data_IF_212832864283
#
_entry.id   IF_212832864283
#
_cell.length_a   1.000
_cell.length_b   1.000
_cell.length_c   1.000
_cell.angle_alpha   90.00
_cell.angle_beta   90.00
_cell.angle_gamma   90.00
#
_symmetry.space_group_name_H-M   'P 1'
#
loop_
_entity.id
_entity.type
_entity.pdbx_description
1 polymer ?
#
# COMPACT_ATOMS: atom_id res chain seq x y z
N UNK A 1 19.89 12.11 -0.50
CA UNK A 1 19.11 10.87 0.79
C UNK A 1 18.12 10.21 -0.38
N UNK A 2 18.14 9.05 -0.07
CA UNK A 2 17.15 8.33 -0.70
C UNK A 2 15.66 8.44 -1.03
N UNK A 3 15.06 8.12 -2.03
CA UNK A 3 13.47 9.01 -2.35
C UNK A 3 13.12 7.22 -1.44
N UNK A 4 11.63 7.66 -0.70
CA UNK A 4 10.84 6.28 -0.43
C UNK A 4 10.05 5.71 -1.89
N UNK A 5 10.43 4.74 -1.84
CA UNK A 5 9.58 4.07 -2.98
C UNK A 5 8.06 3.31 -2.47
N UNK A 6 7.28 3.89 -3.38
CA UNK A 6 5.85 4.09 -2.54
C UNK A 6 5.02 2.99 -3.21
N UNK A 7 4.26 1.43 -2.92
CA UNK A 7 3.32 1.29 -3.61
C UNK A 7 2.03 1.67 -3.17
N UNK A 8 1.01 1.23 -4.16
CA UNK A 8 -0.19 1.75 -3.66
C UNK A 8 -1.28 0.57 -3.78
N UNK A 9 -1.93 -0.26 -2.42
CA UNK A 9 -2.58 -1.59 -2.53
C UNK A 9 -4.11 -0.47 -2.94
N UNK A 10 -4.64 -0.86 -4.02
CA UNK A 10 -6.34 -0.30 -3.88
C UNK A 10 -5.97 0.27 -5.44
N UNK A 11 -6.91 0.75 -6.30
CA UNK A 11 -7.19 1.59 -7.48
C UNK A 11 -8.01 2.29 -7.51
N UNK A 12 -8.54 2.97 -5.88
CA UNK A 12 -9.87 3.52 -6.29
C UNK A 12 -9.90 4.79 -5.99
N UNK A 13 -10.76 5.95 -5.59
CA UNK A 13 -10.97 7.45 -5.87
C UNK A 13 -9.80 8.06 -4.77
N UNK A 14 -9.66 7.32 -3.38
CA UNK A 14 -8.44 7.52 -2.49
C UNK A 14 -7.97 7.60 -3.17
N UNK A 15 -7.22 6.41 -3.83
CA UNK A 15 -5.72 5.79 -4.24
C UNK A 15 -5.41 6.89 -4.95
N UNK A 16 -6.31 7.46 -5.75
CA UNK A 16 -5.88 8.45 -7.09
C UNK A 16 -5.30 9.70 -6.68
N UNK A 17 -6.13 9.73 -5.30
CA UNK A 17 -5.37 11.24 -4.79
C UNK A 17 -4.30 11.20 -3.88
N UNK A 18 -4.02 9.97 -3.32
CA UNK A 18 -2.74 9.81 -2.50
C UNK A 18 -1.53 9.69 -3.54
N UNK A 19 -1.89 9.12 -4.78
CA UNK A 19 -0.98 9.69 -6.06
C UNK A 19 -0.69 10.80 -6.72
N UNK A 20 -1.35 11.36 -7.00
CA UNK A 20 -1.68 13.21 -6.65
C UNK A 20 -0.82 13.71 -5.68
N UNK A 21 -1.16 13.22 -4.69
CA UNK A 21 -0.02 13.65 -3.18
C UNK A 21 1.49 13.27 -3.58
N UNK A 22 1.94 12.38 -4.17
CA UNK A 22 2.60 11.33 -4.04
C UNK A 22 3.68 12.00 -5.26
N UNK A 23 3.34 12.59 -6.39
CA UNK A 23 3.96 13.24 -7.37
C UNK A 23 4.31 14.98 -7.10
N UNK A 24 3.98 15.48 -5.98
CA UNK A 24 4.83 16.84 -6.08
C UNK A 24 6.00 16.41 -4.96
N UNK A 25 6.03 15.13 -4.43
CA UNK A 25 6.81 15.35 -3.46
C UNK A 25 8.45 15.01 -4.07
N UNK A 26 9.38 15.49 -3.59
CA UNK A 26 10.88 15.49 -4.07
C UNK A 26 11.07 13.99 -3.65
N UNK A 27 11.17 13.64 -2.60
CA UNK A 27 11.71 12.56 -1.63
C UNK A 27 10.56 11.50 -1.28
N UNK A 28 9.83 11.53 -3.02
CA UNK A 28 8.84 9.94 -2.72
C UNK A 28 8.85 9.16 -4.21
N UNK A 29 8.42 8.19 -4.70
CA UNK A 29 8.63 7.50 -5.57
C UNK A 29 7.21 6.55 -6.06
N UNK A 30 6.55 6.72 -6.75
CA UNK A 30 5.21 5.94 -7.18
C UNK A 30 5.94 5.10 -7.56
N UNK A 31 6.25 3.41 -6.93
CA UNK A 31 7.21 2.79 -7.59
C UNK A 31 6.10 1.01 -8.62
N UNK A 32 4.80 1.30 -7.72
CA UNK A 32 4.44 0.14 -7.76
C UNK A 32 2.73 0.22 -7.52
N UNK A 33 1.52 -0.06 -8.25
CA UNK A 33 0.55 -0.46 -7.65
C UNK A 33 0.04 -1.89 -7.83
N UNK A 34 -0.91 -2.45 -6.75
CA UNK A 34 -1.61 -3.59 -6.32
C UNK A 34 -3.06 -3.79 -7.02
N UNK A 35 -3.31 -4.61 -7.27
CA UNK A 35 -5.13 -4.55 -7.35
C UNK A 35 -5.21 -6.13 -7.33
N UNK A 36 -6.75 -6.14 -7.65
CA UNK A 36 -7.46 -7.23 -7.52
C UNK A 36 -7.42 -8.65 -9.06
N UNK A 37 -7.33 -7.18 -10.05
CA UNK A 37 -6.58 -7.98 -11.11
C UNK A 37 -5.95 -7.38 -11.97
N UNK A 38 -5.26 -7.77 -13.36
CA UNK A 38 -4.07 -6.73 -14.06
C UNK A 38 -4.93 -5.84 -14.48
N UNK A 39 -6.33 -5.84 -15.18
CA UNK A 39 -7.24 -4.73 -16.05
C UNK A 39 -6.76 -3.44 -15.27
N UNK A 40 -7.55 -3.83 -13.71
CA UNK A 40 -7.50 -2.84 -13.01
C UNK A 40 -5.68 -1.73 -12.78
N UNK A 41 -4.73 -2.70 -12.29
CA UNK A 41 -3.80 -2.27 -11.88
C UNK A 41 -3.23 -1.39 -13.02
N UNK A 42 -3.23 -1.75 -14.55
CA UNK A 42 -2.89 -1.51 -15.91
C UNK A 42 -3.34 -0.36 -16.10
N UNK A 43 -4.88 -0.22 -15.32
CA UNK A 43 -5.13 1.08 -15.75
C UNK A 43 -4.85 2.01 -14.79
N UNK A 44 -4.53 1.83 -13.39
CA UNK A 44 -4.45 2.87 -12.67
C UNK A 44 -2.83 3.30 -12.98
N UNK A 45 -2.22 2.02 -13.42
CA UNK A 45 -0.38 2.55 -13.28
C UNK A 45 -0.08 3.04 -14.74
N UNK A 46 -1.29 2.90 -16.02
CA UNK A 46 -0.80 4.29 -17.17
C UNK A 46 -1.45 5.66 -16.48
N UNK A 47 -2.39 5.46 -15.52
CA UNK A 47 -2.75 7.31 -15.58
C UNK A 47 -1.33 7.78 -15.26
N UNK A 48 -0.73 6.92 -13.93
CA UNK A 48 -0.12 7.74 -13.11
C UNK A 48 1.62 7.47 -13.00
N UNK A 49 1.80 6.92 -14.83
CA UNK A 49 3.22 6.61 -15.15
C UNK A 49 4.07 5.46 -13.89
N UNK A 50 3.29 4.40 -13.74
CA UNK A 50 3.82 3.32 -12.63
C UNK A 50 4.37 2.29 -13.25
N UNK A 51 5.85 1.80 -13.15
CA UNK A 51 6.23 0.64 -13.63
C UNK A 51 6.06 -0.49 -13.33
N UNK A 52 5.82 -0.71 -11.84
CA UNK A 52 5.49 -1.97 -11.08
C UNK A 52 4.05 -2.64 -11.22
N UNK A 53 3.35 -3.16 -12.14
CA UNK A 53 2.02 -3.67 -12.07
C UNK A 53 1.66 -4.94 -11.67
N UNK A 54 1.10 -4.72 -10.46
CA UNK A 54 0.52 -6.15 -9.60
C UNK A 54 -0.77 -6.66 -9.69
N UNK A 55 -1.09 -7.46 -10.32
CA UNK A 55 -2.30 -8.18 -9.94
C UNK A 55 -3.00 -8.88 -9.04
N UNK A 56 -2.68 -8.81 -7.91
CA UNK A 56 -2.80 -9.43 -6.86
C UNK A 56 -1.48 -8.61 -5.44
N UNK A 57 -2.46 -8.52 -4.42
CA UNK A 57 -1.78 -7.59 -3.24
C UNK A 57 -0.92 -7.98 -2.77
N UNK A 58 -0.61 -9.86 -2.31
CA UNK A 58 0.36 -10.72 -2.34
C UNK A 58 1.89 -10.40 -3.10
N UNK A 59 1.32 -10.21 -4.49
CA UNK A 59 2.38 -9.97 -5.18
C UNK A 59 2.97 -8.28 -5.08
N UNK A 60 2.36 -7.11 -4.61
CA UNK A 60 3.10 -6.32 -4.39
C UNK A 60 3.74 -5.76 -3.11
N UNK A 61 3.09 -6.80 -1.61
CA UNK A 61 3.52 -7.24 -0.62
C UNK A 61 4.42 -7.55 -0.82
N UNK A 62 5.17 -8.19 -1.58
CA UNK A 62 6.47 -9.20 -2.20
C UNK A 62 7.65 -8.48 -2.92
N UNK A 63 6.76 -6.93 -3.42
CA UNK A 63 7.63 -6.64 -4.33
C UNK A 63 9.02 -5.93 -3.63
N UNK A 64 10.41 -6.26 -4.07
CA UNK A 64 11.79 -5.73 -3.33
C UNK A 64 12.12 -4.39 -3.43
N UNK A 65 11.06 -3.76 -4.31
CA UNK A 65 11.49 -2.83 -4.97
C UNK A 65 10.69 -1.69 -4.16
N UNK A 66 9.58 -1.78 -3.05
CA UNK A 66 9.23 -1.18 -2.28
C UNK A 66 9.01 -1.18 -0.96
N UNK A 67 9.50 0.07 -0.64
CA UNK A 67 9.92 0.39 1.12
C UNK A 67 8.19 0.66 1.51
N UNK A 68 7.76 1.22 1.06
CA UNK A 68 6.21 1.31 2.06
C UNK A 68 4.95 1.37 0.98
N UNK A 69 3.82 1.03 1.39
CA UNK A 69 2.60 0.44 1.14
C UNK A 69 1.58 1.44 1.76
N UNK A 70 0.89 1.79 0.70
CA UNK A 70 -0.76 2.55 0.86
C UNK A 70 -1.26 2.11 0.84
N UNK A 71 -2.54 1.65 1.97
CA UNK A 71 -3.74 0.67 2.04
C UNK A 71 -4.68 1.30 1.72
N UNK A 72 -5.36 1.58 0.68
CA UNK A 72 -6.48 1.88 0.19
C UNK A 72 -7.36 1.38 -0.42
N UNK A 73 -7.88 0.01 0.12
CA UNK A 73 -8.52 -0.99 -0.21
C UNK A 73 -9.94 -0.32 0.52
N UNK A 74 -10.58 -1.15 0.71
CA UNK A 74 -12.26 -1.17 1.42
C UNK A 74 -11.83 -1.42 2.73
N UNK A 75 -12.95 -0.70 3.66
CA UNK A 75 -12.63 -0.74 5.11
C UNK A 75 -12.25 -2.03 5.69
N UNK A 76 -13.38 -2.97 5.33
CA UNK A 76 -13.43 -4.26 5.85
C UNK A 76 -11.84 -4.90 6.00
N UNK A 77 -11.18 -4.68 4.86
CA UNK A 77 -9.99 -5.42 4.39
C UNK A 77 -8.77 -4.57 4.70
N UNK A 78 -8.73 -3.40 5.80
CA UNK A 78 -7.67 -3.06 6.21
C UNK A 78 -6.97 -3.80 6.82
N UNK A 79 -7.33 -4.50 7.99
CA UNK A 79 -6.49 -5.12 8.97
C UNK A 79 -5.74 -6.52 7.90
N UNK A 80 -6.69 -7.53 7.19
CA UNK A 80 -5.90 -8.35 6.40
C UNK A 80 -4.60 -7.93 5.73
N UNK A 81 -5.20 -6.66 4.93
CA UNK A 81 -4.38 -6.29 3.90
C UNK A 81 -3.18 -5.33 4.51
N UNK A 82 -3.04 -4.46 5.38
CA UNK A 82 -2.03 -4.13 5.99
C UNK A 82 -1.22 -5.19 6.92
N UNK A 83 -1.80 -6.29 7.46
CA UNK A 83 -0.86 -7.69 8.34
C UNK A 83 -0.26 -7.67 6.77
N UNK A 84 -0.82 -8.24 5.57
CA UNK A 84 -0.03 -8.73 4.66
C UNK A 84 1.27 -8.12 4.30
N UNK A 85 0.93 -6.69 4.64
CA UNK A 85 2.14 -5.90 3.99
C UNK A 85 3.23 -5.31 5.50
N UNK A 86 2.74 -5.53 6.35
CA UNK A 86 3.41 -5.26 7.44
C UNK A 86 4.71 -7.09 7.26
N UNK A 87 3.72 -7.94 7.30
CA UNK A 87 4.19 -9.26 7.48
C UNK A 87 5.57 -9.36 6.18
N UNK A 88 5.21 -8.89 5.29
CA UNK A 88 6.35 -8.84 4.16
C UNK A 88 7.58 -8.15 4.29
N UNK A 89 7.34 -7.09 5.07
CA UNK A 89 8.45 -6.06 5.84
C UNK A 89 8.37 -4.57 5.79
N UNK A 90 7.39 -4.30 4.96
CA UNK A 90 7.25 -2.73 4.30
C UNK A 90 6.15 -1.94 5.56
N UNK A 91 6.84 -1.14 5.31
CA UNK A 91 5.99 0.26 6.38
C UNK A 91 4.73 0.08 5.61
N UNK A 92 3.53 0.27 6.49
CA UNK A 92 2.27 0.58 5.88
C UNK A 92 1.67 1.93 6.66
N UNK A 93 1.33 2.94 5.67
CA UNK A 93 -0.23 3.67 5.67
C UNK A 93 -1.34 3.05 4.89
N UNK A 94 -2.06 2.97 6.32
CA UNK A 94 -3.26 2.39 6.19
C UNK A 94 -4.21 3.64 6.11
N UNK A 95 -5.44 3.72 5.40
CA UNK A 95 -5.98 4.35 5.50
C UNK A 95 -7.56 4.05 6.07
N UNK A 96 -8.02 5.64 6.57
CA UNK A 96 -8.81 5.80 7.98
C UNK A 96 -10.38 5.00 7.38
N UNK A 97 -11.17 4.58 8.04
CA UNK A 97 -10.48 4.04 9.64
C UNK A 97 -9.56 2.77 9.57
N UNK A 98 -8.96 2.61 10.29
CA UNK A 98 -7.45 1.98 10.44
C UNK A 98 -8.32 0.49 10.42
N UNK A 99 -9.27 0.17 11.48
CA UNK A 99 -9.44 -0.70 11.37
C UNK A 99 -11.41 -0.96 11.77
N UNK A 100 -11.67 -1.65 11.80
CA UNK A 100 -13.32 -1.86 11.60
C UNK A 100 -13.40 -2.05 13.36
N UNK A 101 -12.35 -2.76 14.59
CA UNK A 101 -12.66 -1.81 16.07
C UNK A 101 -11.57 -2.38 16.50
N UNK A 102 -11.48 -1.67 18.02
CA UNK A 102 -10.16 -1.66 18.52
C UNK A 102 -9.09 -2.98 18.66
N UNK A 103 -9.67 -4.28 18.59
CA UNK A 103 -9.14 -5.94 18.60
C UNK A 103 -8.32 -5.57 17.10
N UNK A 104 -8.66 -5.44 16.00
CA UNK A 104 -8.17 -5.55 14.41
C UNK A 104 -7.25 -4.40 14.51
N UNK A 105 -7.62 -3.19 15.10
CA UNK A 105 -6.45 -2.33 15.26
C UNK A 105 -4.49 -2.41 16.05
N UNK A 106 -5.34 -3.61 17.33
CA UNK A 106 -4.15 -4.33 18.71
C UNK A 106 -3.92 -4.93 17.14
N UNK A 107 -4.21 -6.20 16.83
CA UNK A 107 -3.23 -6.98 16.09
C UNK A 107 -3.17 -6.55 14.60
N UNK A 108 -2.95 -5.44 14.16
CA UNK A 108 -2.35 -4.65 13.04
C UNK A 108 -1.41 -4.09 14.04
N UNK A 109 -1.34 -3.22 15.02
CA UNK A 109 -0.17 -2.35 15.72
C UNK A 109 1.09 -3.64 16.05
N UNK A 110 0.31 -4.67 16.88
CA UNK A 110 1.13 -5.97 17.13
C UNK A 110 2.15 -6.98 15.97
N UNK A 111 1.51 -6.59 14.73
CA UNK A 111 2.39 -7.31 13.79
C UNK A 111 3.28 -6.32 13.44
N UNK A 112 2.86 -5.03 12.92
CA UNK A 112 3.44 -4.02 13.29
C UNK A 112 5.27 -4.07 13.84
N UNK A 113 4.59 -3.96 15.08
CA UNK A 113 5.90 -4.22 16.20
C UNK A 113 6.57 -5.53 16.29
N UNK A 114 6.42 -6.47 16.54
CA UNK A 114 6.57 -7.95 15.74
C UNK A 114 7.89 -7.69 15.04
N UNK A 115 7.19 -7.38 13.43
CA UNK A 115 8.05 -7.20 12.50
C UNK A 115 9.30 -5.77 12.83
N UNK A 116 9.22 -5.28 13.29
CA UNK A 116 10.20 -3.79 13.63
C UNK A 116 9.81 -3.06 12.46
N UNK A 117 8.61 -3.08 11.90
CA UNK A 117 8.37 -1.73 10.56
C UNK A 117 7.07 -0.78 10.86
N UNK A 118 7.12 0.49 10.39
CA UNK A 118 6.22 1.16 11.02
C UNK A 118 4.49 1.13 10.07
N UNK A 119 3.73 1.38 10.93
CA UNK A 119 2.38 1.41 10.68
C UNK A 119 2.26 2.59 10.90
#
# INVERSE_FOLDING_TARGET
MDRIRWGILGTGRIAQSFAEGLSILPNAELRATGSRNQQTADAFAERWNIHSRHASYESLATDPEVDAIYVATPHSAHMANSILCLEAGKAVLCEKPLAINGKQAREMTSVAREKNVLL
#
